data_IF_965470509570
#
_entry.id   IF_965470509570
#
_cell.length_a   1.000
_cell.length_b   1.000
_cell.length_c   1.000
_cell.angle_alpha   90.00
_cell.angle_beta   90.00
_cell.angle_gamma   90.00
#
_symmetry.space_group_name_H-M   'P 1'
#
loop_
_entity.id
_entity.type
_entity.pdbx_description
1 polymer ?
#
# COMPACT_ATOMS: atom_id res chain seq x y z
N UNK A 1 -5.45 -11.73 6.09
CA UNK A 1 -4.79 -11.11 4.63
C UNK A 1 -3.77 -12.37 4.24
N UNK A 2 -4.35 -13.10 3.26
CA UNK A 2 -4.00 -14.14 1.94
C UNK A 2 -3.50 -13.37 1.22
N UNK A 3 -1.99 -13.87 0.62
CA UNK A 3 -1.88 -13.54 -0.53
C UNK A 3 -2.31 -14.72 -2.10
N UNK A 4 -2.02 -14.73 -3.23
CA UNK A 4 -2.03 -15.42 -4.45
C UNK A 4 -0.35 -15.85 -4.67
N UNK A 5 0.12 -16.65 -4.53
CA UNK A 5 1.64 -16.72 -4.79
C UNK A 5 2.09 -17.78 -3.78
N UNK A 6 2.97 -18.21 -4.00
CA UNK A 6 4.27 -19.00 -3.02
C UNK A 6 4.58 -17.91 -2.09
N UNK A 7 4.43 -18.01 -1.16
CA UNK A 7 5.25 -17.20 0.18
C UNK A 7 6.03 -18.17 0.97
N UNK A 8 7.32 -17.75 1.73
CA UNK A 8 7.72 -18.17 2.59
C UNK A 8 6.77 -17.85 4.00
N UNK A 9 6.82 -18.86 4.94
CA UNK A 9 5.74 -18.77 5.81
C UNK A 9 6.09 -17.23 6.45
N UNK A 10 5.19 -16.33 6.56
CA UNK A 10 5.78 -15.14 6.83
C UNK A 10 5.22 -15.30 8.20
N UNK A 11 6.07 -15.22 8.91
CA UNK A 11 6.01 -15.15 10.85
C UNK A 11 5.13 -13.36 10.47
N UNK A 12 4.02 -13.52 11.40
CA UNK A 12 3.11 -13.05 11.59
C UNK A 12 3.88 -11.48 11.67
N UNK A 13 4.01 -10.71 10.52
CA UNK A 13 4.51 -9.29 10.76
C UNK A 13 3.77 -8.04 11.41
N UNK A 14 3.41 -8.52 12.45
CA UNK A 14 2.83 -7.21 13.16
C UNK A 14 4.01 -6.47 13.58
N UNK A 15 4.00 -5.26 13.70
CA UNK A 15 4.74 -4.79 13.96
C UNK A 15 4.32 -3.17 14.87
N UNK A 16 4.80 -3.33 16.06
CA UNK A 16 4.21 -1.93 17.16
C UNK A 16 4.74 -0.70 16.53
N UNK A 17 3.81 0.09 15.36
CA UNK A 17 4.01 1.17 15.19
C UNK A 17 4.81 2.38 16.29
N UNK A 18 4.36 2.23 16.95
CA UNK A 18 4.95 3.13 18.13
C UNK A 18 6.31 3.01 18.20
N UNK A 19 6.91 2.17 18.05
CA UNK A 19 8.33 2.10 18.23
C UNK A 19 9.13 2.60 16.58
N UNK A 20 8.29 3.34 15.48
CA UNK A 20 8.68 3.79 14.81
C UNK A 20 7.98 5.18 15.08
N UNK A 21 8.71 6.56 15.64
CA UNK A 21 7.97 7.69 15.38
C UNK A 21 7.79 8.58 14.23
N UNK A 22 8.65 8.03 13.21
CA UNK A 22 8.11 8.44 11.76
C UNK A 22 7.39 7.65 11.33
N UNK A 23 6.93 6.42 11.09
CA UNK A 23 5.87 5.68 10.99
C UNK A 23 4.88 5.90 11.74
N UNK A 24 4.57 6.38 13.28
CA UNK A 24 3.59 6.95 13.56
C UNK A 24 3.18 8.32 13.39
N UNK A 25 4.10 9.08 13.03
CA UNK A 25 3.61 10.66 12.55
C UNK A 25 2.81 10.08 11.03
N UNK A 26 3.13 9.29 10.10
CA UNK A 26 2.56 9.07 8.92
C UNK A 26 1.31 8.47 9.02
N UNK A 27 1.02 7.37 9.63
CA UNK A 27 0.07 6.83 9.79
C UNK A 27 -1.36 8.03 10.52
N UNK A 28 -0.60 8.56 11.64
CA UNK A 28 -1.26 9.52 12.34
C UNK A 28 -2.14 10.48 11.33
N UNK A 29 -1.14 11.03 10.44
CA UNK A 29 -1.70 12.30 9.40
C UNK A 29 -2.58 11.45 8.24
N UNK A 30 -2.13 10.53 8.05
CA UNK A 30 -2.92 9.02 7.35
C UNK A 30 -4.57 9.25 7.53
N UNK A 31 -4.48 8.19 8.88
CA UNK A 31 -6.01 7.81 9.32
C UNK A 31 -6.57 9.54 9.94
N UNK A 32 -6.03 10.71 10.22
CA UNK A 32 -6.93 12.09 10.11
C UNK A 32 -7.44 12.19 9.03
N UNK A 33 -6.49 11.87 7.67
CA UNK A 33 -7.07 11.98 6.33
C UNK A 33 -7.77 11.73 6.10
N UNK A 34 -8.19 9.87 6.06
CA UNK A 34 -8.70 9.54 6.02
C UNK A 34 -10.48 9.46 6.65
N UNK A 35 -10.45 9.62 8.07
CA UNK A 35 -11.45 9.75 8.62
C UNK A 35 -12.19 11.42 8.36
N UNK A 36 -11.63 12.45 8.02
CA UNK A 36 -12.13 14.17 8.46
C UNK A 36 -12.18 14.06 7.02
N UNK A 37 -11.81 13.73 5.86
CA UNK A 37 -11.48 13.96 4.33
C UNK A 37 -12.21 13.16 3.32
N UNK A 38 -12.07 12.13 3.60
CA UNK A 38 -12.91 11.10 3.20
C UNK A 38 -13.67 10.34 3.55
N UNK A 39 -14.31 10.28 4.88
CA UNK A 39 -14.97 9.76 6.06
C UNK A 39 -14.56 7.93 5.92
N UNK A 40 -13.57 7.98 5.81
CA UNK A 40 -13.55 6.17 5.70
C UNK A 40 -13.04 5.92 6.91
N UNK A 41 -12.88 4.86 7.47
CA UNK A 41 -12.19 4.03 8.65
C UNK A 41 -11.03 4.33 8.90
N UNK A 42 -10.18 3.92 10.03
CA UNK A 42 -9.05 4.36 10.31
C UNK A 42 -8.05 2.52 9.30
N UNK A 43 -7.28 3.14 9.04
CA UNK A 43 -6.48 1.81 8.59
C UNK A 43 -6.20 1.06 9.71
N UNK A 44 -6.08 0.01 9.88
CA UNK A 44 -6.15 -1.31 10.52
C UNK A 44 -4.98 -2.20 10.34
N UNK A 45 -4.91 -2.15 8.90
CA UNK A 45 -3.53 -2.53 8.20
C UNK A 45 -2.84 -2.10 7.29
N UNK A 46 -1.46 -2.26 7.64
CA UNK A 46 -0.44 -1.44 6.95
C UNK A 46 1.11 -2.62 6.61
N UNK A 47 1.75 -2.39 5.35
CA UNK A 47 2.39 -3.25 4.78
C UNK A 47 3.75 -2.08 4.32
N UNK A 48 4.96 -2.76 5.06
CA UNK A 48 5.99 -1.89 4.38
C UNK A 48 6.63 -2.50 3.68
N UNK A 49 7.13 -1.94 2.06
CA UNK A 49 7.97 -3.10 1.93
C UNK A 49 9.24 -2.11 1.22
N UNK A 50 10.56 -2.79 1.66
CA UNK A 50 11.93 -2.15 1.37
C UNK A 50 12.67 -2.73 -0.51
N UNK A 51 12.64 -1.88 -1.03
CA UNK A 51 13.52 -2.49 -2.37
C UNK A 51 14.65 -2.10 -2.41
N UNK A 52 15.75 -2.41 -1.72
CA UNK A 52 16.74 -2.08 -1.80
C UNK A 52 17.58 -1.70 -2.87
N UNK A 53 17.15 -2.71 -4.07
CA UNK A 53 17.86 -2.18 -5.81
C UNK A 53 16.90 -1.97 -6.81
N UNK A 54 17.47 -1.81 -8.01
CA UNK A 54 16.22 -1.20 -9.23
C UNK A 54 15.87 -2.39 -9.86
N UNK A 55 16.67 -3.69 -9.44
CA UNK A 55 15.89 -4.79 -9.68
C UNK A 55 14.52 -5.89 -8.71
N UNK A 56 14.92 -5.66 -7.40
CA UNK A 56 13.79 -5.32 -6.27
C UNK A 56 12.34 -5.30 -7.15
N UNK A 57 11.52 -6.25 -7.53
CA UNK A 57 10.09 -5.66 -7.72
C UNK A 57 9.04 -6.34 -7.30
N UNK A 58 7.70 -5.56 -7.23
CA UNK A 58 6.27 -7.14 -6.96
C UNK A 58 6.08 -6.99 -8.53
N UNK A 59 5.37 -8.37 -8.46
CA UNK A 59 5.16 -8.19 -10.21
C UNK A 59 3.40 -8.39 -10.13
N UNK A 60 2.53 -8.75 -11.12
CA UNK A 60 1.36 -8.22 -11.20
C UNK A 60 0.82 -9.09 -10.48
N UNK A 61 -0.44 -8.26 -9.60
CA UNK A 61 -0.96 -8.94 -8.76
C UNK A 61 -1.94 -7.97 -8.15
N UNK A 62 -2.93 -8.26 -7.35
CA UNK A 62 -4.23 -7.69 -6.73
C UNK A 62 -4.50 -8.19 -5.47
N UNK A 63 -5.18 -7.27 -4.40
CA UNK A 63 -4.93 -7.66 -3.34
C UNK A 63 -6.85 -8.51 -3.00
N UNK A 64 -7.25 -9.36 -2.10
CA UNK A 64 -7.90 -10.50 -2.25
C UNK A 64 -8.96 -9.81 -1.56
N UNK A 65 -10.44 -9.41 -2.57
CA UNK A 65 -11.42 -8.92 -2.28
C UNK A 65 -12.28 -9.27 -0.78
N UNK A 66 -12.01 -10.63 -0.91
CA UNK A 66 -12.93 -11.01 0.40
C UNK A 66 -12.51 -10.35 1.71
N UNK A 67 -10.91 -10.21 1.43
CA UNK A 67 -10.68 -9.86 2.98
C UNK A 67 -10.72 -8.23 3.31
N UNK A 68 -11.58 -7.50 2.27
CA UNK A 68 -11.32 -5.89 2.12
C UNK A 68 -12.82 -5.45 1.95
N UNK A 69 -13.41 -4.45 3.06
CA UNK A 69 -14.78 -4.26 3.14
C UNK A 69 -14.74 -3.31 2.01
N UNK A 70 -16.09 -3.13 1.60
CA UNK A 70 -16.35 -2.58 0.14
C UNK A 70 -16.09 -0.77 0.37
N UNK A 71 -16.23 -0.17 1.42
CA UNK A 71 -15.84 1.46 1.86
C UNK A 71 -14.24 1.09 2.35
N UNK A 72 -13.38 0.41 1.96
CA UNK A 72 -12.18 0.26 1.99
C UNK A 72 -11.09 1.28 1.48
N UNK A 73 -9.88 2.01 1.84
CA UNK A 73 -9.19 2.47 0.82
C UNK A 73 -8.18 1.41 1.07
N UNK A 74 -7.90 1.26 -0.13
CA UNK A 74 -5.97 1.43 -0.50
C UNK A 74 -5.28 2.32 -0.75
N UNK A 75 -4.51 2.84 0.05
CA UNK A 75 -3.22 3.69 -0.02
C UNK A 75 -1.80 3.38 0.04
N UNK A 76 -1.32 4.03 -1.22
CA UNK A 76 0.01 3.18 -1.26
C UNK A 76 1.10 4.74 -1.22
N UNK A 77 1.89 4.80 -0.59
CA UNK A 77 2.62 6.02 -0.18
C UNK A 77 3.95 5.55 -0.13
N UNK A 78 4.36 6.56 -1.48
CA UNK A 78 6.09 6.00 -2.20
C UNK A 78 6.88 7.26 -1.30
N UNK A 79 7.62 6.27 -0.25
CA UNK A 79 8.51 7.00 0.84
C UNK A 79 9.98 6.49 0.27
N UNK A 80 11.40 6.86 0.98
CA UNK A 80 12.74 7.01 0.55
C UNK A 80 13.28 8.09 -0.57
N UNK A 81 14.31 7.98 -1.35
CA UNK A 81 14.55 8.84 -1.93
C UNK A 81 14.41 8.73 -3.21
N UNK A 82 14.28 7.15 -3.75
CA UNK A 82 14.54 7.14 -5.20
C UNK A 82 12.57 6.62 -6.07
N UNK A 83 12.58 7.15 -6.98
CA UNK A 83 11.38 7.30 -8.13
C UNK A 83 11.42 5.67 -8.46
N UNK A 84 10.04 5.36 -8.14
CA UNK A 84 9.94 3.87 -8.86
C UNK A 84 8.05 3.66 -10.27
N UNK A 85 8.56 3.27 -11.28
CA UNK A 85 7.34 2.39 -11.66
C UNK A 85 6.01 2.14 -11.06
N UNK A 86 5.27 2.63 -11.19
CA UNK A 86 3.65 1.92 -10.83
C UNK A 86 3.22 1.74 -11.89
N UNK A 87 2.19 0.46 -12.33
CA UNK A 87 1.19 0.37 -13.16
C UNK A 87 -0.05 -0.38 -11.94
N UNK A 88 -1.29 0.35 -12.72
CA UNK A 88 -2.64 -0.75 -12.37
C UNK A 88 -3.24 -1.48 -13.64
N UNK A 89 -3.74 -2.28 -13.88
CA UNK A 89 -3.94 -3.02 -15.02
C UNK A 89 -5.47 -3.76 -14.63
N UNK A 90 -6.44 -3.58 -15.48
CA UNK A 90 -7.98 -4.37 -15.10
C UNK A 90 -7.29 -6.09 -15.27
N UNK A 91 -8.61 -6.68 -15.17
CA UNK A 91 -8.12 -8.37 -15.53
C UNK A 91 -7.96 -8.47 -17.01
N UNK A 92 -8.38 -7.95 -17.49
CA UNK A 92 -8.74 -8.07 -19.00
C UNK A 92 -7.02 -7.68 -19.37
N UNK A 93 -5.83 -7.31 -18.72
CA UNK A 93 -4.58 -6.71 -18.78
C UNK A 93 -4.68 -5.19 -19.67
N UNK A 94 -5.38 -3.97 -19.76
CA UNK A 94 -6.10 -3.07 -20.09
C UNK A 94 -5.23 -2.06 -18.91
N UNK A 95 -3.99 -1.33 -19.27
CA UNK A 95 -3.70 -0.34 -18.41
C UNK A 95 -4.47 0.75 -18.33
N UNK A 96 -4.59 0.90 -16.65
CA UNK A 96 -5.96 2.02 -16.17
C UNK A 96 -4.83 2.78 -15.55
N UNK A 97 -3.87 2.75 -15.29
CA UNK A 97 -2.82 3.43 -14.54
C UNK A 97 -1.74 3.16 -14.71
N UNK A 98 -0.16 4.11 -14.94
CA UNK A 98 1.38 3.78 -15.42
C UNK A 98 1.85 4.99 -14.93
N UNK A 99 2.43 5.46 -14.06
CA UNK A 99 3.23 6.71 -13.50
C UNK A 99 4.22 6.58 -12.84
N UNK A 100 5.36 6.99 -12.66
CA UNK A 100 6.33 7.04 -12.10
C UNK A 100 6.23 7.55 -10.53
N UNK A 101 6.04 7.31 -9.71
CA UNK A 101 5.90 7.61 -8.63
C UNK A 101 6.97 7.98 -7.85
N UNK A 102 7.21 9.04 -7.66
CA UNK A 102 8.54 10.22 -6.97
C UNK A 102 8.12 9.85 -5.34
N UNK A 103 8.98 9.75 -4.87
CA UNK A 103 8.89 10.35 -3.01
C UNK A 103 7.91 10.98 -2.76
N UNK A 104 7.06 11.14 -1.87
CA UNK A 104 6.14 12.06 -0.82
C UNK A 104 4.66 11.50 -2.12
N UNK A 105 4.41 11.05 -3.11
CA UNK A 105 3.30 10.87 -3.73
C UNK A 105 2.54 9.72 -2.91
N UNK A 106 1.25 9.38 -3.19
CA UNK A 106 0.43 8.83 -2.58
C UNK A 106 -0.71 8.35 -3.75
N UNK A 107 -0.92 6.87 -4.37
CA UNK A 107 -2.05 6.81 -4.68
C UNK A 107 -3.33 6.11 -3.92
N UNK A 108 -4.31 6.88 -4.16
CA UNK A 108 -4.87 6.45 -3.37
C UNK A 108 -6.74 5.72 -4.33
N UNK A 109 -6.98 3.85 -3.96
CA UNK A 109 -7.52 3.25 -4.63
C UNK A 109 -8.34 3.18 -4.16
N UNK A 110 -9.92 3.09 -4.29
CA UNK A 110 -11.48 3.11 -3.68
C UNK A 110 -11.65 1.64 -4.40
N UNK A 111 -12.10 1.25 -3.20
CA UNK A 111 -13.42 0.02 -3.61
C UNK A 111 -14.46 -0.01 -4.35
#
# INVERSE_FOLDING_TARGET
YSYTGFQYGVLQAQFDVSKSPLLERLLSKYNKWATTVRNRPEANHGIVTQYENRRDNIGMHFDKPSSLDSESLITIVKLGPGSRPFCIEDLDGNVLFHEVLHPGTAVVMTM
#
